data_IF_309165897704
#
_entry.id   IF_309165897704
#
_cell.length_a   1.000
_cell.length_b   1.000
_cell.length_c   1.000
_cell.angle_alpha   90.00
_cell.angle_beta   90.00
_cell.angle_gamma   90.00
#
_symmetry.space_group_name_H-M   'P 1'
#
loop_
_entity.id
_entity.type
_entity.pdbx_description
1 polymer ?
#
# COMPACT_ATOMS: atom_id res chain seq x y z
N UNK A 1 -11.32 29.86 -13.27
CA UNK A 1 -11.58 29.72 -11.36
C UNK A 1 -11.95 28.56 -11.08
N UNK A 2 -11.24 27.50 -10.80
CA UNK A 2 -11.84 26.81 -9.99
C UNK A 2 -12.28 26.46 -8.93
N UNK A 3 -13.70 26.90 -8.37
CA UNK A 3 -14.02 26.98 -7.29
C UNK A 3 -14.00 25.41 -6.51
N UNK A 4 -13.06 26.10 -5.41
CA UNK A 4 -12.77 25.55 -4.44
C UNK A 4 -14.18 25.07 -3.24
N UNK A 5 -14.27 23.60 -3.78
CA UNK A 5 -15.50 23.32 -2.81
C UNK A 5 -15.37 22.79 -1.93
N UNK A 6 -15.79 23.64 -0.87
CA UNK A 6 -15.99 23.74 0.48
C UNK A 6 -16.31 22.15 0.97
N UNK A 7 -15.65 21.87 2.37
CA UNK A 7 -15.68 20.10 2.59
C UNK A 7 -17.22 20.28 2.91
N UNK A 8 -17.88 19.24 2.65
CA UNK A 8 -19.45 19.13 2.63
C UNK A 8 -19.29 18.85 4.72
N UNK A 9 -20.22 19.49 5.02
CA UNK A 9 -20.14 19.94 6.65
C UNK A 9 -20.76 18.24 6.97
N UNK A 10 -19.81 17.31 6.76
CA UNK A 10 -20.15 16.05 7.49
C UNK A 10 -19.29 15.07 7.17
N UNK A 11 -17.35 15.59 7.21
CA UNK A 11 -16.19 15.11 7.46
C UNK A 11 -15.48 15.59 8.69
N UNK A 12 -15.62 14.60 9.30
CA UNK A 12 -14.71 15.52 10.80
C UNK A 12 -12.81 15.98 10.14
N UNK A 13 -12.22 16.89 10.74
CA UNK A 13 -11.09 17.60 10.73
C UNK A 13 -10.06 15.68 10.87
N UNK A 14 -10.06 15.09 11.29
CA UNK A 14 -9.68 13.40 11.39
C UNK A 14 -9.85 13.03 10.20
N UNK A 15 -11.13 13.02 9.88
CA UNK A 15 -11.05 12.14 8.62
C UNK A 15 -10.41 12.85 7.47
N UNK A 16 -10.48 14.50 7.21
CA UNK A 16 -9.66 15.14 6.13
C UNK A 16 -8.42 15.50 6.19
N UNK A 17 -8.02 15.24 7.52
CA UNK A 17 -6.56 14.95 6.98
C UNK A 17 -5.94 13.83 6.66
N UNK A 18 -7.02 12.84 6.98
CA UNK A 18 -6.67 11.61 6.75
C UNK A 18 -6.76 11.37 5.01
N UNK A 19 -7.59 12.30 4.02
CA UNK A 19 -7.57 12.22 2.89
C UNK A 19 -6.72 12.91 2.45
N UNK A 20 -6.38 14.12 3.02
CA UNK A 20 -5.46 14.86 2.37
C UNK A 20 -4.08 13.78 2.08
N UNK A 21 -3.35 13.02 3.25
CA UNK A 21 -2.80 12.45 3.22
C UNK A 21 -2.87 10.99 2.55
N UNK A 22 -4.10 10.64 2.44
CA UNK A 22 -4.10 9.38 1.41
C UNK A 22 -3.91 10.22 -0.20
N UNK A 23 -4.79 11.04 -0.67
CA UNK A 23 -4.72 12.09 -2.05
C UNK A 23 -2.65 11.80 -2.32
N UNK A 24 -1.83 12.05 -1.18
CA UNK A 24 -0.90 12.74 -1.29
C UNK A 24 -0.01 11.42 -1.69
N UNK A 25 -0.61 10.34 -1.01
CA UNK A 25 0.18 8.75 -1.34
C UNK A 25 -0.05 8.71 -2.66
N UNK A 26 -1.10 8.50 -3.36
CA UNK A 26 -1.69 8.55 -4.77
C UNK A 26 -1.11 9.26 -5.88
N UNK A 27 -0.32 10.46 -5.40
CA UNK A 27 0.61 11.59 -6.31
C UNK A 27 1.82 10.97 -6.19
N UNK A 28 2.53 10.43 -5.22
CA UNK A 28 3.60 10.04 -4.65
C UNK A 28 3.60 8.53 -4.88
N UNK A 29 2.56 7.54 -5.26
CA UNK A 29 3.03 6.37 -6.27
C UNK A 29 3.09 7.10 -7.68
N UNK A 30 2.00 7.93 -8.34
CA UNK A 30 2.63 8.38 -9.50
C UNK A 30 3.64 8.65 -9.92
N UNK A 31 4.05 9.82 -9.12
CA UNK A 31 5.67 10.39 -9.07
C UNK A 31 6.73 9.26 -8.99
N UNK A 32 6.20 8.47 -9.05
CA UNK A 32 7.49 6.91 -8.82
C UNK A 32 7.25 6.45 -10.12
N UNK A 33 6.10 6.11 -11.05
CA UNK A 33 5.87 5.46 -11.69
C UNK A 33 5.18 4.22 -11.44
N UNK A 34 4.57 4.12 -10.35
CA UNK A 34 3.93 2.81 -10.03
C UNK A 34 2.43 2.71 -10.23
N UNK A 35 2.12 4.16 -10.78
CA UNK A 35 0.64 3.85 -11.36
C UNK A 35 0.57 2.96 -12.51
N UNK A 36 -0.88 2.69 -12.82
CA UNK A 36 -1.00 1.22 -13.58
C UNK A 36 -2.71 2.21 -14.22
N UNK A 37 -2.38 2.88 -15.13
CA UNK A 37 -3.77 3.51 -15.94
C UNK A 37 -4.61 3.69 -14.50
N UNK A 38 -5.50 3.04 -14.20
CA UNK A 38 -7.10 3.06 -13.55
C UNK A 38 -7.09 2.34 -12.29
N UNK A 39 -5.45 1.04 -12.63
CA UNK A 39 -6.35 -0.49 -11.78
C UNK A 39 -5.36 0.10 -10.64
N UNK A 40 -4.96 -0.57 -9.73
CA UNK A 40 -4.20 -0.63 -8.14
C UNK A 40 -5.02 0.54 -7.05
N UNK A 41 -4.40 0.10 -5.41
CA UNK A 41 -5.33 1.05 -5.17
C UNK A 41 -4.55 1.13 -3.47
N UNK A 42 -4.53 2.02 -2.83
CA UNK A 42 -3.98 2.47 -1.70
C UNK A 42 -5.15 2.37 -0.71
N UNK A 43 -5.23 2.18 0.06
CA UNK A 43 -6.89 2.21 1.41
C UNK A 43 -6.19 2.96 2.66
N UNK A 44 -6.99 3.55 3.28
CA UNK A 44 -6.74 4.00 4.87
C UNK A 44 -8.41 3.61 5.15
N UNK A 45 -7.47 3.34 6.89
CA UNK A 45 -9.06 3.08 7.86
C UNK A 45 -8.98 4.77 7.78
N UNK A 46 -10.67 4.92 8.35
CA UNK A 46 -11.19 6.31 8.66
C UNK A 46 -11.25 6.07 10.26
N UNK A 47 -10.87 7.31 11.28
CA UNK A 47 -11.06 7.05 12.49
C UNK A 47 -12.32 6.91 12.84
N UNK A 48 -12.69 6.13 14.06
CA UNK A 48 -13.86 6.32 14.20
C UNK A 48 -14.65 4.63 14.43
N UNK A 49 -15.54 3.80 15.26
CA UNK A 49 -15.81 2.60 15.44
C UNK A 49 -16.17 1.89 14.02
N UNK A 50 -17.17 3.01 12.95
CA UNK A 50 -17.55 2.22 12.24
C UNK A 50 -16.97 1.37 11.18
N UNK A 51 -15.90 1.34 11.35
CA UNK A 51 -14.87 0.39 10.08
C UNK A 51 -15.40 0.82 8.65
N UNK A 52 -14.74 2.16 8.51
CA UNK A 52 -15.12 2.76 7.34
C UNK A 52 -13.75 2.79 6.73
N UNK A 53 -13.98 2.99 5.59
CA UNK A 53 -12.11 2.86 4.61
C UNK A 53 -12.36 3.82 4.15
N UNK A 54 -11.19 4.89 3.42
CA UNK A 54 -11.10 5.85 2.31
C UNK A 54 -10.15 4.74 0.95
N UNK A 55 -10.72 4.75 -0.23
CA UNK A 55 -9.88 4.50 -1.47
C UNK A 55 -10.09 5.42 -2.38
N UNK A 56 -9.38 5.24 -3.85
CA UNK A 56 -9.59 5.92 -5.07
C UNK A 56 -10.68 6.05 -5.54
N UNK A 57 -11.14 6.88 -6.34
CA UNK A 57 -12.04 6.37 -7.20
C UNK A 57 -11.72 5.67 -8.38
N UNK A 58 -12.84 4.90 -9.06
CA UNK A 58 -12.30 3.96 -10.13
C UNK A 58 -12.53 4.74 -11.24
N UNK A 59 -12.10 4.55 -11.82
CA UNK A 59 -11.71 5.80 -13.06
C UNK A 59 -10.71 6.53 -13.19
N UNK A 60 -10.53 7.02 -12.27
CA UNK A 60 -9.24 8.23 -12.08
C UNK A 60 -7.80 7.30 -12.13
N UNK A 61 -6.96 8.35 -12.82
CA UNK A 61 -5.46 8.07 -12.61
C UNK A 61 -5.18 8.66 -11.05
N UNK A 62 -3.85 8.21 -10.63
CA UNK A 62 -3.28 8.56 -9.65
C UNK A 62 -3.50 10.01 -9.43
N UNK A 63 -2.85 10.95 -10.49
CA UNK A 63 -2.57 12.14 -10.62
C UNK A 63 -3.64 12.75 -10.50
N UNK A 64 -4.89 12.22 -11.00
CA UNK A 64 -6.51 12.90 -10.87
C UNK A 64 -7.46 12.73 -9.34
N UNK A 65 -6.33 11.78 -8.76
CA UNK A 65 -6.83 11.80 -7.16
C UNK A 65 -6.49 13.32 -6.37
N UNK A 66 -8.16 13.48 -5.43
CA UNK A 66 -8.13 14.84 -4.91
C UNK A 66 -8.21 14.19 -3.41
N UNK A 67 -8.23 15.18 -2.12
CA UNK A 67 -9.06 14.43 -0.90
C UNK A 67 -10.16 14.46 -0.78
N UNK A 68 -11.30 15.13 -1.98
CA UNK A 68 -12.89 15.40 -1.89
C UNK A 68 -12.64 14.31 -3.20
N UNK A 69 -12.26 14.00 -3.69
CA UNK A 69 -12.61 12.88 -4.54
C UNK A 69 -12.60 11.18 -3.97
N UNK A 70 -11.63 10.40 -2.85
CA UNK A 70 -11.54 9.63 -2.49
C UNK A 70 -12.78 9.62 -1.62
N UNK A 71 -13.22 8.07 -2.17
CA UNK A 71 -14.79 7.05 -1.99
C UNK A 71 -14.59 6.88 -0.49
N UNK A 72 -14.85 6.90 0.51
CA UNK A 72 -15.63 6.39 1.52
C UNK A 72 -16.57 5.40 1.51
N UNK A 73 -15.94 3.98 1.88
CA UNK A 73 -16.91 2.87 1.87
C UNK A 73 -16.92 2.35 3.36
N UNK A 74 -18.13 0.97 3.20
CA UNK A 74 -18.76 0.31 4.14
C UNK A 74 -17.56 -1.06 4.71
N UNK A 75 -17.84 -1.92 5.37
CA UNK A 75 -17.04 -3.38 5.37
C UNK A 75 -17.32 -4.07 3.95
N UNK A 76 -18.64 -3.89 3.64
CA UNK A 76 -19.44 -4.83 2.55
C UNK A 76 -19.04 -3.56 1.23
N UNK A 77 -18.48 -2.67 0.80
CA UNK A 77 -17.92 -1.99 -0.17
C UNK A 77 -19.03 -0.82 -0.63
N UNK A 78 -19.91 -0.53 0.02
CA UNK A 78 -20.86 0.04 -0.30
C UNK A 78 -20.59 1.85 -0.40
N UNK A 79 -20.33 2.53 -1.31
CA UNK A 79 -19.95 4.26 -0.72
C UNK A 79 -21.06 4.68 0.35
N UNK A 80 -20.17 5.13 1.44
CA UNK A 80 -21.38 5.81 2.45
C UNK A 80 -21.65 7.32 2.01
N UNK A 81 -20.97 8.14 1.34
CA UNK A 81 -21.38 9.74 1.05
C UNK A 81 -21.00 9.18 -0.86
N UNK A 82 -22.09 9.36 -1.43
CA UNK A 82 -22.36 8.96 -3.05
C UNK A 82 -22.29 10.43 -3.19
N UNK A 83 -20.45 10.66 -4.01
CA UNK A 83 -20.10 11.55 -5.25
C UNK A 83 -20.13 11.70 -6.27
N UNK A 84 -20.89 10.65 -7.04
CA UNK A 84 -20.71 10.34 -8.41
C UNK A 84 -19.83 9.03 -8.56
N UNK A 85 -18.78 8.67 -7.59
CA UNK A 85 -17.61 7.82 -8.02
C UNK A 85 -17.78 6.36 -7.32
N UNK A 86 -17.67 5.66 -7.67
CA UNK A 86 -17.36 3.98 -7.30
C UNK A 86 -16.22 3.64 -6.65
N UNK A 87 -16.27 2.81 -6.03
CA UNK A 87 -14.68 1.96 -5.71
C UNK A 87 -14.64 0.75 -6.81
N UNK A 88 -13.15 -0.15 -6.66
CA UNK A 88 -13.32 -0.52 -7.50
C UNK A 88 -13.41 -1.86 -6.65
N UNK A 89 -14.51 -2.94 -7.04
CA UNK A 89 -14.68 -4.27 -6.53
C UNK A 89 -13.69 -4.99 -5.71
N UNK A 90 -12.77 -5.33 -7.11
CA UNK A 90 -11.71 -6.63 -6.55
C UNK A 90 -10.39 -5.22 -5.88
N UNK A 91 -10.39 -3.90 -5.64
CA UNK A 91 -9.45 -3.54 -4.27
C UNK A 91 -10.07 -3.58 -3.10
N UNK A 92 -11.00 -3.65 -2.95
CA UNK A 92 -12.18 -3.51 -1.76
C UNK A 92 -12.37 -4.99 -1.35
N UNK A 93 -12.58 -5.86 -1.97
CA UNK A 93 -12.22 -7.34 -1.64
C UNK A 93 -10.90 -7.81 -0.53
N UNK A 94 -9.78 -7.36 -1.49
CA UNK A 94 -8.08 -7.68 -1.07
C UNK A 94 -8.20 -6.97 0.12
N UNK A 95 -8.46 -5.22 0.03
CA UNK A 95 -8.17 -4.29 1.21
C UNK A 95 -9.08 -4.74 2.31
N UNK A 96 -10.74 -5.10 2.39
CA UNK A 96 -11.43 -5.10 3.44
C UNK A 96 -11.14 -6.35 4.62
N UNK A 97 -10.52 -7.45 3.46
CA UNK A 97 -10.23 -9.00 4.00
C UNK A 97 -9.02 -8.43 5.04
N UNK A 98 -8.02 -7.82 4.85
CA UNK A 98 -6.82 -7.87 5.43
C UNK A 98 -7.22 -6.68 6.75
N UNK A 99 -7.99 -5.42 6.10
CA UNK A 99 -8.47 -4.54 6.95
C UNK A 99 -9.07 -5.01 8.28
N UNK A 100 -9.86 -5.96 8.28
CA UNK A 100 -10.74 -6.25 8.90
C UNK A 100 -10.18 -7.74 10.31
N UNK A 101 -9.38 -8.31 9.14
CA UNK A 101 -8.42 -9.20 10.04
C UNK A 101 -7.18 -8.53 10.63
N UNK A 102 -6.53 -7.58 10.66
CA UNK A 102 -5.42 -6.98 10.68
C UNK A 102 -5.97 -5.79 11.77
N UNK A 103 -5.69 -5.19 12.92
CA UNK A 103 -6.65 -3.98 13.46
C UNK A 103 -5.16 -3.02 13.39
N UNK A 104 -4.30 -3.76 13.13
CA UNK A 104 -2.76 -2.85 13.08
C UNK A 104 -2.66 -2.06 11.48
N UNK A 105 -3.59 -2.94 10.80
CA UNK A 105 -3.32 -2.31 8.94
C UNK A 105 -4.26 -1.46 9.24
N UNK A 106 -3.62 -0.24 9.30
CA UNK A 106 -4.38 0.81 9.06
C UNK A 106 -4.51 1.87 7.91
N UNK A 107 -3.30 1.44 7.49
CA UNK A 107 -3.10 1.37 5.55
C UNK A 107 -2.61 0.13 4.97
N UNK A 108 -3.33 -0.14 3.43
CA UNK A 108 -2.82 -1.23 2.75
C UNK A 108 -2.57 -0.21 1.56
N UNK A 109 -1.33 -0.83 0.85
CA UNK A 109 -1.09 -0.49 -0.22
C UNK A 109 -0.50 -1.83 -1.19
N UNK A 110 -1.05 -1.43 -1.95
CA UNK A 110 -0.99 -2.36 -3.63
C UNK A 110 -1.05 -2.00 -4.26
N UNK A 111 0.12 -2.43 -5.06
CA UNK A 111 0.84 -1.89 -6.79
C UNK A 111 1.07 -2.84 -7.83
N UNK A 112 0.91 -3.18 -8.99
CA UNK A 112 1.40 -3.97 -10.07
C UNK A 112 2.93 -3.33 -10.11
N UNK A 113 3.50 -2.95 -9.51
CA UNK A 113 4.84 -2.76 -10.45
C UNK A 113 5.29 -3.48 -11.50
N UNK A 114 6.46 -2.95 -12.25
CA UNK A 114 7.07 -4.50 -13.51
C UNK A 114 8.16 -5.44 -12.27
N UNK A 115 8.72 -4.61 -11.49
CA UNK A 115 9.47 -5.69 -10.90
C UNK A 115 8.73 -6.38 -10.05
N UNK A 116 7.83 -6.18 -8.85
CA UNK A 116 6.94 -6.64 -7.86
C UNK A 116 6.12 -7.63 -8.96
N UNK A 117 5.49 -7.90 -10.42
CA UNK A 117 4.83 -8.67 -10.80
C UNK A 117 5.95 -9.60 -11.47
N UNK A 118 7.09 -8.97 -11.82
CA UNK A 118 8.16 -10.18 -12.45
C UNK A 118 8.46 -11.45 -11.15
N UNK A 119 8.57 -10.77 -10.12
CA UNK A 119 9.02 -11.71 -8.91
C UNK A 119 7.89 -12.19 -8.31
N UNK A 120 6.94 -11.51 -8.65
CA UNK A 120 5.48 -12.82 -8.02
C UNK A 120 5.35 -13.85 -8.86
N UNK A 121 5.76 -13.89 -10.37
CA UNK A 121 5.75 -14.66 -10.76
C UNK A 121 7.38 -15.67 -10.63
N UNK A 122 7.88 -15.54 -9.97
CA UNK A 122 9.48 -16.26 -9.77
C UNK A 122 9.08 -17.67 -8.46
N UNK A 123 8.98 -18.98 -8.94
CA UNK A 123 9.11 -20.05 -7.85
C UNK A 123 9.58 -19.51 -6.26
N UNK A 124 10.54 -19.03 -6.54
CA UNK A 124 11.68 -18.49 -4.80
C UNK A 124 11.06 -17.53 -4.53
N UNK A 125 10.11 -16.91 -5.21
CA UNK A 125 9.41 -15.17 -4.93
C UNK A 125 11.10 -14.67 -4.53
N UNK A 126 10.73 -13.40 -3.34
CA UNK A 126 11.85 -12.49 -2.85
C UNK A 126 12.95 -13.33 -2.04
N UNK A 127 13.92 -13.21 -2.37
CA UNK A 127 15.41 -13.69 -1.76
C UNK A 127 16.00 -12.86 -1.10
N UNK A 128 16.29 -13.18 0.32
CA UNK A 128 17.22 -13.08 0.79
C UNK A 128 18.59 -11.99 0.63
N UNK A 129 18.17 -11.42 -0.40
CA UNK A 129 19.93 -11.03 -1.59
C UNK A 129 20.36 -9.71 -1.38
N UNK A 130 19.83 -8.74 -0.55
CA UNK A 130 20.13 -7.52 0.05
C UNK A 130 19.52 -7.20 0.92
N UNK A 131 20.28 -6.08 1.38
CA UNK A 131 19.42 -5.20 2.92
C UNK A 131 17.70 -5.02 2.76
N UNK A 132 17.72 -4.65 1.70
CA UNK A 132 15.94 -4.01 1.72
C UNK A 132 15.07 -5.45 1.72
N UNK A 133 15.62 -6.84 1.10
CA UNK A 133 15.38 -8.28 1.40
C UNK A 133 14.96 -8.47 2.90
N UNK A 134 15.92 -7.96 3.75
CA UNK A 134 15.95 -8.19 4.57
C UNK A 134 14.96 -7.47 5.75
N UNK A 135 14.47 -6.37 5.00
CA UNK A 135 13.18 -6.08 5.93
C UNK A 135 12.10 -6.95 5.87
N UNK A 136 12.20 -7.83 5.08
CA UNK A 136 11.14 -8.87 5.23
C UNK A 136 11.22 -10.23 5.51
N UNK A 137 12.29 -10.43 6.25
CA UNK A 137 12.99 -11.45 6.75
C UNK A 137 11.84 -12.42 7.86
N UNK A 138 11.35 -13.30 7.47
CA UNK A 138 10.28 -13.98 8.22
C UNK A 138 8.81 -13.03 8.68
N UNK A 139 9.00 -11.87 8.16
CA UNK A 139 7.83 -11.06 7.37
C UNK A 139 7.03 -11.14 6.27
N UNK A 140 7.51 -11.70 5.24
CA UNK A 140 6.40 -11.98 4.14
C UNK A 140 5.85 -13.24 4.15
N UNK A 141 4.67 -12.94 3.75
CA UNK A 141 4.24 -13.95 2.87
C UNK A 141 3.33 -14.33 1.59
N UNK A 142 2.95 -15.50 1.26
CA UNK A 142 2.61 -15.41 -0.19
C UNK A 142 1.13 -15.83 -0.02
N UNK A 143 0.17 -15.85 -1.62
CA UNK A 143 -0.89 -15.92 -1.84
C UNK A 143 -1.18 -16.30 -2.92
N UNK A 144 -1.45 -17.42 -3.64
CA UNK A 144 -1.60 -17.95 -4.67
C UNK A 144 -2.79 -17.07 -5.62
N UNK A 145 -2.19 -17.40 -6.93
CA UNK A 145 -3.17 -16.11 -7.83
C UNK A 145 -4.71 -17.29 -7.71
N UNK A 146 -5.87 -16.59 -7.76
CA UNK A 146 -7.23 -17.58 -7.90
C UNK A 146 -7.87 -16.89 -8.72
N UNK A 147 -7.36 -15.76 -10.00
CA UNK A 147 -7.89 -15.10 -10.56
C UNK A 147 -8.29 -13.44 -9.84
N UNK A 148 -9.08 -12.85 -11.16
CA UNK A 148 -9.03 -11.44 -10.35
C UNK A 148 -10.04 -11.91 -9.28
N UNK A 149 -9.69 -10.55 -8.58
CA UNK A 149 -10.21 -11.30 -6.96
C UNK A 149 -11.36 -10.39 -6.88
N UNK A 150 -12.73 -11.21 -7.65
CA UNK A 150 -13.46 -10.70 -7.59
C UNK A 150 -14.64 -11.74 -6.82
N UNK A 151 -14.32 -12.98 -6.01
CA UNK A 151 -15.00 -13.55 -5.12
C UNK A 151 -14.31 -13.57 -3.08
N UNK A 152 -15.81 -13.34 -2.73
CA UNK A 152 -15.79 -13.34 -1.07
C UNK A 152 -15.55 -14.26 -0.33
N UNK A 153 -15.31 -15.31 -1.05
CA UNK A 153 -14.27 -16.80 -0.59
C UNK A 153 -13.12 -16.74 -0.37
N UNK A 154 -12.72 -16.14 -1.01
CA UNK A 154 -11.13 -15.60 -1.54
C UNK A 154 -10.67 -14.68 -0.26
N UNK A 155 -11.30 -14.15 0.72
CA UNK A 155 -10.88 -13.37 1.70
C UNK A 155 -10.41 -14.22 2.68
N UNK A 156 -10.83 -15.34 3.21
CA UNK A 156 -10.76 -16.01 4.38
C UNK A 156 -9.25 -16.79 4.04
N UNK A 157 -8.88 -17.28 2.45
CA UNK A 157 -7.54 -17.71 2.33
C UNK A 157 -6.41 -17.14 2.27
N UNK A 158 -6.77 -15.42 1.50
CA UNK A 158 -5.88 -14.59 1.73
C UNK A 158 -5.35 -14.19 2.91
N UNK A 159 -6.68 -13.96 4.29
CA UNK A 159 -5.98 -13.83 5.31
C UNK A 159 -5.11 -14.73 6.40
N UNK A 160 -5.66 -15.97 6.03
CA UNK A 160 -4.93 -17.14 6.64
C UNK A 160 -3.24 -16.96 5.71
N UNK A 161 -3.37 -16.23 4.45
CA UNK A 161 -1.89 -16.58 3.66
C UNK A 161 -0.87 -15.23 4.42
N UNK A 162 -1.60 -14.05 4.61
CA UNK A 162 -1.05 -13.12 5.03
C UNK A 162 -0.74 -13.41 6.50
N UNK A 163 -1.49 -14.55 7.45
CA UNK A 163 -1.18 -14.07 9.17
C UNK A 163 -1.16 -12.86 9.84
N UNK A 164 -0.77 -13.12 10.99
CA UNK A 164 -0.83 -12.08 12.15
C UNK A 164 0.42 -10.85 12.18
N UNK A 165 1.67 -11.60 11.29
CA UNK A 165 2.73 -11.36 12.10
C UNK A 165 3.62 -10.49 10.86
N UNK A 166 2.75 -10.61 9.28
CA UNK A 166 3.83 -10.23 8.42
C UNK A 166 3.43 -8.80 7.91
N UNK A 167 4.27 -8.18 7.31
CA UNK A 167 4.65 -6.77 7.34
C UNK A 167 4.11 -6.61 5.20
N UNK A 168 4.13 -7.17 4.33
CA UNK A 168 3.84 -7.56 3.38
C UNK A 168 3.26 -9.17 3.07
N UNK A 169 2.70 -9.24 1.89
CA UNK A 169 2.49 -10.14 1.06
C UNK A 169 2.72 -9.92 -0.16
N UNK A 170 3.11 -10.94 -1.35
CA UNK A 170 3.56 -11.32 -2.58
C UNK A 170 2.14 -12.14 -3.06
N UNK A 171 1.03 -11.75 -3.67
CA UNK A 171 0.14 -12.14 -4.97
C UNK A 171 0.19 -12.91 -6.15
N UNK A 172 1.21 -13.91 -5.75
CA UNK A 172 1.55 -14.81 -7.14
C UNK A 172 0.96 -14.60 -8.11
N UNK A 173 1.96 -14.06 -9.14
CA UNK A 173 1.46 -13.49 -10.99
C UNK A 173 0.81 -12.63 -10.49
N UNK A 174 0.64 -11.72 -9.45
CA UNK A 174 -0.07 -10.68 -9.48
C UNK A 174 0.40 -9.13 -9.30
N UNK A 175 1.22 -9.49 -7.75
CA UNK A 175 1.95 -8.02 -7.59
C UNK A 175 2.03 -8.05 -6.17
N UNK A 176 2.67 -6.80 -5.67
CA UNK A 176 2.48 -6.83 -4.08
C UNK A 176 1.82 -5.83 -3.30
N UNK A 177 1.71 -6.47 -2.04
CA UNK A 177 1.07 -5.94 -1.17
C UNK A 177 1.85 -5.26 0.17
N UNK A 178 1.43 -4.17 1.04
CA UNK A 178 2.42 -3.96 2.53
C UNK A 178 1.28 -3.31 2.91
N UNK A 179 1.06 -3.57 4.43
CA UNK A 179 0.61 -2.96 5.74
C UNK A 179 1.45 -1.90 6.05
N UNK A 180 0.58 -1.05 6.92
CA UNK A 180 0.86 0.10 7.99
C UNK A 180 0.56 0.44 9.15
N UNK A 181 0.45 0.94 10.04
CA UNK A 181 -0.19 1.51 11.09
C UNK A 181 -0.40 2.97 10.72
N UNK A 182 0.36 3.43 9.85
CA UNK A 182 0.32 4.91 9.41
C UNK A 182 0.34 4.55 7.67
N UNK A 183 0.11 5.59 6.82
CA UNK A 183 -0.06 5.52 4.82
C UNK A 183 1.68 5.81 4.82
N UNK A 184 2.31 6.78 5.51
CA UNK A 184 4.02 6.40 6.19
C UNK A 184 4.62 5.36 5.54
N UNK A 185 4.10 4.10 7.03
CA UNK A 185 4.67 2.75 7.03
C UNK A 185 4.26 2.20 5.97
N UNK A 186 3.56 1.93 5.40
CA UNK A 186 2.74 1.09 4.36
C UNK A 186 3.31 1.77 3.33
N UNK A 187 4.03 2.96 3.27
CA UNK A 187 4.32 3.19 1.75
C UNK A 187 5.99 3.04 2.10
N UNK A 188 7.07 2.94 3.02
CA UNK A 188 7.56 2.61 3.18
C UNK A 188 8.38 1.29 3.35
N UNK A 189 7.29 0.65 3.56
CA UNK A 189 7.50 -1.22 3.25
C UNK A 189 6.86 -1.48 1.61
N UNK A 190 6.30 -0.78 1.10
CA UNK A 190 6.20 -0.82 -0.10
C UNK A 190 7.53 -0.27 -0.98
N UNK A 191 7.81 0.88 -0.70
CA UNK A 191 9.07 1.32 -1.27
C UNK A 191 10.30 0.56 -1.32
N UNK A 192 10.47 -0.45 0.05
CA UNK A 192 11.45 -1.26 0.35
C UNK A 192 11.60 -2.79 -0.50
N UNK A 193 9.83 -3.25 -0.65
CA UNK A 193 9.92 -4.59 -1.18
C UNK A 193 10.34 -4.37 -2.73
N UNK A 194 9.63 -3.04 -3.62
CA UNK A 194 9.35 -2.83 -4.65
C UNK A 194 10.99 -2.89 -5.00
N UNK A 195 11.81 -1.74 -4.26
CA UNK A 195 13.21 -2.06 -4.19
C UNK A 195 14.17 -3.42 -4.35
N UNK A 196 13.70 -3.66 -3.33
CA UNK A 196 13.77 -5.39 -3.43
C UNK A 196 13.55 -6.46 -4.73
N UNK A 197 12.69 -6.52 -5.15
CA UNK A 197 12.20 -6.87 -6.44
C UNK A 197 13.09 -6.29 -7.41
N UNK A 198 13.38 -5.00 -7.38
CA UNK A 198 14.37 -4.15 -9.09
C UNK A 198 15.43 -4.76 -8.83
N UNK A 199 16.30 -5.29 -7.57
CA UNK A 199 17.68 -5.30 -6.96
C UNK A 199 17.77 -6.48 -7.58
N UNK A 200 16.98 -7.60 -6.85
CA UNK A 200 17.04 -9.45 -7.64
C UNK A 200 16.79 -9.34 -8.84
N UNK A 201 16.21 -8.92 -9.91
CA UNK A 201 15.81 -8.68 -11.09
C UNK A 201 17.39 -8.41 -11.59
N UNK A 202 17.66 -6.94 -11.65
CA UNK A 202 19.13 -6.76 -11.80
C UNK A 202 20.38 -7.74 -11.47
N UNK A 203 20.07 -8.44 -10.52
CA UNK A 203 21.14 -9.12 -10.16
C UNK A 203 21.07 -11.07 -10.54
N UNK A 204 19.91 -11.20 -11.17
CA UNK A 204 19.57 -12.65 -11.42
C UNK A 204 20.55 -13.13 -12.60
N UNK A 205 21.49 -12.45 -13.44
CA UNK A 205 22.19 -12.56 -14.44
C UNK A 205 23.39 -13.37 -13.83
N UNK A 206 23.37 -13.42 -12.62
CA UNK A 206 24.97 -13.72 -11.91
C UNK A 206 24.54 -14.63 -11.12
N UNK A 207 25.36 -15.42 -10.58
CA UNK A 207 24.88 -16.51 -9.16
C UNK A 207 24.90 -15.44 -7.96
N UNK A 208 23.84 -15.44 -7.30
CA UNK A 208 23.54 -14.72 -5.81
C UNK A 208 24.96 -15.21 -4.93
N UNK A 209 25.19 -14.04 -4.18
CA UNK A 209 25.76 -14.51 -2.78
C UNK A 209 25.15 -14.39 -1.85
N UNK A 210 24.19 -15.50 -1.32
CA UNK A 210 22.94 -14.93 0.02
C UNK A 210 23.83 -14.84 1.51
N UNK A 211 23.43 -14.27 2.10
CA UNK A 211 23.89 -14.04 3.52
C UNK A 211 23.18 -15.16 4.34
N UNK A 212 23.92 -15.52 5.66
CA UNK A 212 23.48 -16.86 6.22
C UNK A 212 21.80 -16.39 6.92
N UNK A 213 21.17 -16.99 7.66
CA UNK A 213 19.97 -16.93 8.03
C UNK A 213 20.39 -15.60 9.30
N UNK A 214 21.36 -16.16 10.38
CA UNK A 214 21.71 -15.35 11.08
C UNK A 214 21.83 -13.63 10.86
N UNK A 215 22.72 -13.49 9.47
CA UNK A 215 22.64 -12.34 9.12
C UNK A 215 22.18 -10.98 8.57
N UNK A 216 20.72 -12.21 7.85
CA UNK A 216 19.14 -11.53 8.06
C UNK A 216 18.61 -11.51 9.01
N UNK A 217 18.31 -12.47 9.94
CA UNK A 217 17.82 -12.20 11.54
C UNK A 217 18.25 -10.67 12.29
N UNK A 218 19.75 -10.80 11.89
CA UNK A 218 20.12 -9.36 12.38
C UNK A 218 19.96 -7.86 11.90
N UNK A 219 19.66 -7.94 10.69
CA UNK A 219 19.60 -6.67 9.46
C UNK A 219 18.29 -6.56 9.84
N UNK A 220 17.61 -7.75 9.99
CA UNK A 220 16.01 -7.15 10.18
C UNK A 220 15.97 -6.54 11.24
N UNK A 221 16.04 -7.13 12.16
CA UNK A 221 15.97 -6.60 13.53
C UNK A 221 16.72 -5.12 14.07
N UNK A 222 18.09 -5.19 13.49
CA UNK A 222 18.49 -3.53 13.24
C UNK A 222 18.23 -2.50 12.65
N UNK A 223 17.25 -2.94 11.26
CA UNK A 223 16.40 -2.23 10.60
C UNK A 223 14.96 -1.67 11.34
N UNK A 224 14.39 -2.41 12.08
CA UNK A 224 13.28 -1.93 12.97
C UNK A 224 14.06 -0.80 14.13
N UNK A 225 14.62 -1.37 14.44
CA UNK A 225 15.41 -0.81 15.62
C UNK A 225 15.93 1.09 14.84
N UNK A 226 16.41 1.06 13.37
CA UNK A 226 16.47 2.49 13.22
C UNK A 226 15.76 3.15 12.76
N UNK A 227 14.32 2.40 12.24
CA UNK A 227 12.90 2.90 11.43
C UNK A 227 11.99 3.64 12.55
N UNK A 228 12.28 2.79 13.81
CA UNK A 228 11.15 3.39 14.91
C UNK A 228 11.82 4.51 15.80
N UNK A 229 12.54 5.31 15.08
CA UNK A 229 13.39 6.41 15.53
C UNK A 229 12.65 8.25 15.51
N UNK A 230 12.40 8.49 16.49
CA UNK A 230 11.67 9.79 16.77
C UNK A 230 10.70 10.29 15.87
N UNK A 231 10.18 9.89 14.83
CA UNK A 231 9.08 10.52 13.58
C UNK A 231 8.26 9.59 13.30
N UNK A 232 8.70 8.06 13.72
CA UNK A 232 7.87 7.11 13.07
C UNK A 232 7.89 6.56 12.12
N UNK A 233 7.55 5.30 11.82
CA UNK A 233 8.25 4.33 10.75
C UNK A 233 8.11 5.03 9.31
N UNK A 234 8.62 5.22 8.82
CA UNK A 234 8.70 6.05 6.58
C UNK A 234 8.13 7.36 6.64
N UNK A 235 7.88 8.23 8.41
CA UNK A 235 7.38 9.59 7.56
C UNK A 235 8.37 10.56 7.25
N UNK A 236 9.67 10.24 7.76
CA UNK A 236 10.84 11.33 6.74
C UNK A 236 11.00 10.89 4.90
N UNK A 237 11.12 9.62 5.23
CA UNK A 237 11.04 9.29 3.84
C UNK A 237 9.28 9.68 2.79
N UNK A 238 8.58 9.45 3.84
CA UNK A 238 7.08 10.35 2.97
C UNK A 238 6.92 11.40 3.01
N UNK A 239 7.47 12.17 3.69
CA UNK A 239 7.50 13.91 3.80
C UNK A 239 8.48 14.13 2.97
N UNK A 240 9.47 13.55 2.23
CA UNK A 240 10.65 13.86 2.15
C UNK A 240 10.08 13.95 0.16
N UNK A 241 9.76 12.54 -0.04
CA UNK A 241 9.11 12.46 -1.44
C UNK A 241 7.79 13.47 -1.86
N UNK A 242 7.10 13.51 -0.95
CA UNK A 242 5.77 14.42 -0.56
C UNK A 242 6.09 16.08 -1.07
N UNK A 243 6.87 16.56 -0.17
CA UNK A 243 7.21 17.63 -0.93
C UNK A 243 7.73 18.17 -2.37
N UNK A 244 8.36 17.07 -2.43
CA UNK A 244 8.66 17.27 -4.18
C UNK A 244 7.50 17.11 -5.08
N UNK A 245 6.68 16.25 -4.83
CA UNK A 245 5.31 15.77 -5.32
C UNK A 245 4.53 17.65 -5.20
N UNK A 246 4.44 18.60 -3.56
CA UNK A 246 3.80 19.39 -4.01
C UNK A 246 4.48 19.99 -4.47
N UNK A 247 5.77 20.58 -4.56
CA UNK A 247 6.19 21.62 -5.27
C UNK A 247 5.81 21.36 -6.65
N UNK A 248 5.43 20.31 -7.50
CA UNK A 248 4.77 20.55 -8.77
C UNK A 248 3.65 20.59 -8.77
N UNK A 249 2.78 20.10 -7.68
CA UNK A 249 1.35 20.25 -7.77
C UNK A 249 0.64 19.82 -6.94
N UNK A 250 0.17 20.72 -5.72
CA UNK A 250 -0.74 20.63 -4.34
C UNK A 250 -2.10 20.44 -4.57
N UNK A 251 -2.88 19.98 -5.74
CA UNK A 251 -3.92 20.08 -5.94
C UNK A 251 -4.90 19.13 -5.20
N UNK A 252 -4.19 17.75 -4.90
CA UNK A 252 -4.62 16.67 -3.93
C UNK A 252 -5.14 17.32 -2.81
N UNK A 253 -4.74 18.36 -2.25
CA UNK A 253 -5.00 18.65 -1.31
C UNK A 253 -6.86 19.15 -1.10
N UNK A 254 -7.51 19.38 -2.20
CA UNK A 254 -8.84 20.40 -2.43
C UNK A 254 -9.45 18.43 -2.45
#
# INVERSE_FOLDING_TARGET
>A
MSAVLAPASSVSPAEWALRVQLAGAYRVADHLGWSELIYTHISARVPGPEHHFLINPYGLRFDEVTASSLVKIDVEGNPINQRGHTANKAGFIIHSAIHMARPDAQCVWHMHTLAGMAVSAQDEGLLPAHMYSHNFWNRLSYHDFEGPSMRLDERSRLVSSFGKSNQAIILRNHGLLTVGRTIPEAFIRFWRLNRACEIQLAAQAAKLRLPSPEVCEASFAMGEEFLTDQAGLGQLEFDSILRKVEAKDASYKN
#
